data_IF_945916175114
#
_entry.id   IF_945916175114
#
_cell.length_a   1.000
_cell.length_b   1.000
_cell.length_c   1.000
_cell.angle_alpha   90.00
_cell.angle_beta   90.00
_cell.angle_gamma   90.00
#
_symmetry.space_group_name_H-M   'P 1'
#
loop_
_entity.id
_entity.type
_entity.pdbx_description
1 polymer ?
#
# COMPACT_ATOMS: atom_id res chain seq x y z
N UNK A 1 -16.42 4.06 2.04
CA UNK A 1 -15.95 2.77 1.58
C UNK A 1 -17.31 1.25 2.35
N UNK A 2 -18.05 0.56 1.32
CA UNK A 2 -18.99 -0.24 1.25
C UNK A 2 -18.73 -1.27 2.63
N UNK A 3 -19.97 -1.50 3.27
CA UNK A 3 -20.14 -1.77 4.69
C UNK A 3 -19.37 -3.45 5.05
N UNK A 4 -19.10 -4.10 3.77
CA UNK A 4 -17.99 -5.41 3.88
C UNK A 4 -16.30 -5.04 4.41
N UNK A 5 -16.07 -3.75 4.10
CA UNK A 5 -14.72 -3.64 4.35
C UNK A 5 -14.79 -2.66 5.69
N UNK A 6 -15.87 -2.43 6.71
CA UNK A 6 -15.83 -1.38 7.51
C UNK A 6 -14.89 -2.15 8.72
N UNK A 7 -14.70 -3.62 8.79
CA UNK A 7 -14.14 -3.57 9.83
C UNK A 7 -12.34 -3.78 9.51
N UNK A 8 -12.56 -3.89 8.51
CA UNK A 8 -10.85 -3.79 7.90
C UNK A 8 -10.49 -2.00 7.94
N UNK A 9 -11.62 -1.33 6.96
CA UNK A 9 -11.23 0.53 7.45
C UNK A 9 -10.99 0.45 8.81
N UNK A 10 -11.75 0.04 9.91
CA UNK A 10 -11.68 0.84 11.29
C UNK A 10 -10.14 0.33 11.93
N UNK A 11 -9.84 -1.24 11.31
CA UNK A 11 -8.57 -1.67 11.83
C UNK A 11 -7.35 -0.51 11.27
N UNK A 12 -7.58 -0.24 9.82
CA UNK A 12 -6.31 0.66 9.39
C UNK A 12 -6.45 2.06 9.83
N UNK A 13 -7.99 2.69 9.98
CA UNK A 13 -7.54 3.69 10.34
C UNK A 13 -7.06 4.23 11.78
N UNK A 14 -6.99 2.96 12.55
CA UNK A 14 -6.53 2.76 14.44
C UNK A 14 -4.82 3.02 13.61
N UNK A 15 -4.44 1.79 12.82
CA UNK A 15 -3.09 1.69 13.27
C UNK A 15 -2.48 3.17 12.05
N UNK A 16 -2.42 3.59 10.89
CA UNK A 16 -2.44 4.25 10.13
C UNK A 16 -2.07 5.59 11.19
N UNK A 17 -3.36 6.16 11.84
CA UNK A 17 -2.80 6.87 13.11
C UNK A 17 -1.39 6.91 13.55
N UNK A 18 -1.26 5.95 14.49
CA UNK A 18 0.03 5.60 14.79
C UNK A 18 0.78 6.29 14.19
N UNK A 19 1.65 6.03 13.31
CA UNK A 19 2.48 6.81 11.91
C UNK A 19 1.97 8.16 11.61
N UNK A 20 1.06 8.86 12.00
CA UNK A 20 0.60 10.45 11.24
C UNK A 20 -0.22 10.47 9.99
N UNK A 21 -0.41 9.05 9.52
CA UNK A 21 -1.27 8.74 8.19
C UNK A 21 -3.10 9.23 8.80
N UNK A 22 -3.76 10.09 8.29
CA UNK A 22 -5.27 10.42 8.42
C UNK A 22 -6.22 10.10 7.09
N UNK A 23 -7.24 9.54 7.43
CA UNK A 23 -7.81 9.20 6.38
C UNK A 23 -8.31 10.59 5.98
N UNK A 24 -8.51 10.95 4.19
CA UNK A 24 -8.30 12.21 3.59
C UNK A 24 -9.85 12.13 2.33
N UNK A 25 -9.46 10.60 2.09
CA UNK A 25 -10.86 10.36 1.13
C UNK A 25 -11.50 9.05 1.87
N UNK A 26 -12.65 8.75 1.00
CA UNK A 26 -13.09 7.64 1.98
C UNK A 26 -14.61 7.47 0.91
N UNK A 27 -14.45 6.61 -0.57
CA UNK A 27 -15.16 6.26 -1.41
C UNK A 27 -15.48 4.71 -1.22
N UNK A 28 -16.28 4.12 -1.82
CA UNK A 28 -17.17 3.20 -1.97
C UNK A 28 -16.24 2.23 -2.13
N UNK A 29 -15.34 1.91 -2.72
CA UNK A 29 -14.34 0.76 -2.81
C UNK A 29 -12.79 1.52 -2.47
N UNK A 30 -12.67 2.59 -2.03
CA UNK A 30 -11.69 3.10 -2.12
C UNK A 30 -11.05 4.02 -0.49
N UNK A 31 -10.58 3.86 0.10
CA UNK A 31 -9.91 4.73 1.42
C UNK A 31 -8.80 5.35 1.09
N UNK A 32 -8.61 6.51 0.90
CA UNK A 32 -7.13 7.32 0.63
C UNK A 32 -6.86 7.93 2.18
N UNK A 33 -5.37 7.64 2.53
CA UNK A 33 -4.92 8.40 3.70
C UNK A 33 -3.68 8.96 3.61
N UNK A 34 -3.30 9.94 4.23
CA UNK A 34 -2.44 10.85 4.07
C UNK A 34 -1.64 11.35 5.14
N UNK A 35 -0.32 11.75 5.21
CA UNK A 35 0.24 12.71 6.60
C UNK A 35 0.84 13.90 6.09
N UNK A 36 0.08 14.75 5.31
CA UNK A 36 0.68 15.81 4.64
C UNK A 36 1.93 15.85 3.74
N UNK A 37 2.54 15.27 3.36
CA UNK A 37 3.59 14.69 2.34
C UNK A 37 2.68 14.35 1.58
N UNK A 38 3.97 14.03 0.45
CA UNK A 38 3.53 12.96 -1.30
C UNK A 38 3.48 11.97 -1.13
N UNK A 39 3.05 11.42 0.23
CA UNK A 39 2.93 9.70 0.51
C UNK A 39 1.66 9.85 0.74
N UNK A 40 0.69 8.46 -0.05
CA UNK A 40 -0.47 8.44 0.28
C UNK A 40 -0.46 7.22 0.09
N UNK A 41 -0.90 6.50 0.80
CA UNK A 41 -1.79 5.35 1.49
C UNK A 41 -3.47 4.77 0.76
N UNK A 42 -2.96 3.93 -0.02
CA UNK A 42 -4.63 3.65 -0.54
C UNK A 42 -5.01 2.37 0.04
N UNK A 43 -6.34 2.20 0.03
CA UNK A 43 -6.84 0.60 0.74
C UNK A 43 -8.00 0.67 0.11
N UNK A 44 -7.99 -0.49 -1.06
CA UNK A 44 -8.80 -0.38 -2.25
C UNK A 44 -9.38 -1.71 -2.23
N UNK A 45 -11.01 -2.14 -2.44
CA UNK A 45 -11.64 -3.12 -2.11
C UNK A 45 -12.20 -3.28 -3.53
N UNK A 46 -12.80 -4.19 -3.79
CA UNK A 46 -13.19 -4.54 -4.95
C UNK A 46 -14.60 -5.00 -5.02
N UNK A 47 -15.64 -5.38 -5.35
CA UNK A 47 -16.80 -5.01 -5.71
C UNK A 47 -17.77 -6.72 -5.45
N UNK A 48 -16.35 -7.90 -5.95
CA UNK A 48 -16.35 -9.26 -5.94
C UNK A 48 -15.17 -9.58 -4.94
N UNK A 49 -14.37 -9.31 -4.39
CA UNK A 49 -13.86 -9.45 -3.45
C UNK A 49 -13.66 -9.21 -1.94
N UNK A 50 -13.56 -10.46 -1.32
CA UNK A 50 -13.81 -9.96 0.49
C UNK A 50 -12.82 -9.53 1.20
N UNK A 51 -11.58 -9.51 0.22
CA UNK A 51 -10.06 -8.85 0.51
C UNK A 51 -9.62 -7.26 -0.07
N UNK A 52 -9.15 -6.43 0.94
CA UNK A 52 -8.77 -5.09 0.90
C UNK A 52 -7.16 -4.88 0.47
N UNK A 53 -6.71 -4.23 -0.80
CA UNK A 53 -5.50 -4.30 -0.78
C UNK A 53 -5.29 -2.97 -0.38
N UNK A 54 -3.66 -3.04 0.15
CA UNK A 54 -3.01 -2.00 0.39
C UNK A 54 -2.14 -1.32 -0.79
N UNK A 55 -1.69 -0.18 -1.25
CA UNK A 55 -1.12 0.19 -1.88
C UNK A 55 -0.50 1.45 -1.14
N UNK A 56 0.91 1.96 -1.84
CA UNK A 56 1.46 2.39 -1.26
C UNK A 56 2.15 3.42 -2.50
N UNK A 57 1.29 5.20 -2.78
CA UNK A 57 1.64 6.15 -3.33
C UNK A 57 2.86 7.41 -3.14
N UNK A 58 3.82 7.68 -4.02
CA UNK A 58 3.95 8.65 -4.24
C UNK A 58 3.58 10.00 -5.13
N UNK A 59 2.74 11.02 -4.88
CA UNK A 59 2.45 11.71 -5.45
C UNK A 59 3.36 12.46 -6.73
N UNK A 60 5.05 12.30 -6.66
CA UNK A 60 5.52 13.30 -7.27
C UNK A 60 6.34 12.36 -8.36
N UNK A 61 5.51 10.67 -8.19
CA UNK A 61 5.35 9.95 -9.71
C UNK A 61 4.17 9.52 -10.13
N UNK A 62 2.96 10.67 -9.85
CA UNK A 62 1.61 10.69 -10.52
C UNK A 62 1.50 10.15 -11.90
N UNK A 63 2.10 11.08 -12.75
CA UNK A 63 2.29 11.04 -13.98
C UNK A 63 2.54 9.47 -14.63
N UNK A 64 3.64 8.85 -13.84
CA UNK A 64 3.81 6.83 -14.04
C UNK A 64 2.83 6.57 -13.89
N UNK A 65 2.68 5.30 -14.41
CA UNK A 65 1.62 3.97 -14.21
C UNK A 65 1.77 3.50 -12.81
N UNK A 66 3.07 3.71 -12.21
CA UNK A 66 3.04 3.53 -10.32
C UNK A 66 2.72 4.36 -9.75
N UNK A 67 3.12 5.76 -10.02
CA UNK A 67 2.39 6.86 -9.30
C UNK A 67 1.13 6.77 -9.08
N UNK A 68 0.30 6.37 -10.31
CA UNK A 68 -0.89 6.57 -10.15
C UNK A 68 -1.60 5.33 -9.87
N UNK A 69 -1.14 3.96 -9.71
CA UNK A 69 -1.93 2.63 -9.19
C UNK A 69 -1.08 2.75 -7.84
N UNK A 70 0.23 3.09 -6.97
CA UNK A 70 1.13 2.72 -6.25
C UNK A 70 1.55 1.47 -6.08
N UNK A 71 2.96 1.50 -5.54
CA UNK A 71 3.37 -0.04 -4.86
C UNK A 71 2.37 -0.93 -4.29
N UNK A 72 2.06 -1.88 -4.84
CA UNK A 72 1.05 -3.06 -3.81
C UNK A 72 2.18 -3.21 -2.54
N UNK A 73 1.66 -3.32 -1.48
CA UNK A 73 2.17 -3.46 -0.06
C UNK A 73 3.12 -4.95 -0.20
N UNK A 74 2.03 -6.00 -0.84
CA UNK A 74 2.89 -7.29 -0.86
C UNK A 74 4.48 -7.39 -1.54
N UNK A 75 4.57 -6.36 -2.04
CA UNK A 75 5.54 -6.29 -3.00
C UNK A 75 6.83 -5.87 -2.19
N UNK A 76 6.51 -4.28 -1.51
CA UNK A 76 7.54 -4.12 -0.13
C UNK A 76 7.73 -5.44 0.93
N UNK A 77 6.81 -5.67 0.71
CA UNK A 77 7.35 -7.01 1.29
C UNK A 77 8.09 -8.08 1.26
N UNK A 78 7.76 -8.42 0.52
CA UNK A 78 8.87 -8.80 -0.49
C UNK A 78 10.57 -8.81 -0.79
N UNK A 79 10.66 -7.35 -0.74
CA UNK A 79 11.59 -6.55 -0.91
C UNK A 79 12.25 -6.70 0.63
N UNK A 80 11.70 -6.24 1.45
CA UNK A 80 12.21 -6.42 2.40
C UNK A 80 12.56 -7.62 2.96
N UNK A 81 12.03 -8.71 2.70
CA UNK A 81 12.55 -10.08 2.91
C UNK A 81 11.47 -10.83 3.48
N UNK A 82 10.54 -9.91 3.48
CA UNK A 82 9.14 -10.59 4.70
C UNK A 82 7.86 -11.23 3.67
N UNK A 83 7.81 -12.85 3.74
CA UNK A 83 6.99 -13.09 3.12
C UNK A 83 5.36 -12.91 3.20
N UNK A 84 4.62 -11.79 2.41
CA UNK A 84 3.11 -11.81 2.22
C UNK A 84 2.77 -12.56 2.38
N UNK A 85 2.86 -14.01 2.03
CA UNK A 85 1.78 -15.18 1.87
C UNK A 85 0.91 -15.44 3.25
N UNK A 86 -0.57 -15.36 3.48
CA UNK A 86 -1.27 -16.04 4.18
C UNK A 86 -1.35 -14.95 5.44
N UNK A 87 -1.24 -13.48 5.31
CA UNK A 87 -1.13 -12.29 6.31
C UNK A 87 -2.49 -12.04 5.93
N UNK A 88 -3.12 -11.57 7.64
CA UNK A 88 -4.49 -10.64 7.39
C UNK A 88 -4.09 -9.54 7.35
N UNK A 89 -4.67 -8.05 7.41
CA UNK A 89 -4.60 -6.35 7.01
C UNK A 89 -3.85 -6.32 8.31
N UNK A 90 -3.91 -6.58 9.62
CA UNK A 90 -3.54 -6.17 10.60
C UNK A 90 -1.78 -6.48 10.51
N UNK A 91 -1.39 -7.77 10.40
CA UNK A 91 0.10 -7.55 10.29
C UNK A 91 0.51 -7.24 9.07
N UNK A 92 0.05 -7.00 8.17
CA UNK A 92 0.37 -6.55 7.06
C UNK A 92 0.40 -4.64 7.36
N UNK A 93 -0.25 -4.25 8.20
CA UNK A 93 -0.64 -2.86 8.66
C UNK A 93 0.92 -2.94 9.84
N UNK A 94 0.66 -3.78 10.54
CA UNK A 94 2.05 -3.98 11.31
C UNK A 94 3.25 -4.20 10.65
N UNK A 95 3.31 -4.64 9.14
CA UNK A 95 4.87 -4.71 8.83
C UNK A 95 4.87 -2.87 8.42
N UNK A 96 4.04 -2.58 8.02
CA UNK A 96 3.93 -0.96 7.68
C UNK A 96 4.49 -0.28 8.75
N UNK A 97 3.84 -0.11 9.40
CA UNK A 97 4.49 0.50 10.68
C UNK A 97 5.90 0.25 11.15
N UNK A 98 6.51 -0.91 11.36
CA UNK A 98 7.66 -1.59 11.53
C UNK A 98 8.78 -0.88 10.32
N UNK A 99 7.95 -0.82 9.20
CA UNK A 99 9.40 -0.33 8.31
C UNK A 99 9.24 1.05 7.30
N UNK A 100 8.42 1.70 8.43
CA UNK A 100 8.04 3.41 7.40
C UNK A 100 8.73 3.86 7.42
N UNK A 101 10.08 4.07 8.53
CA UNK A 101 11.02 5.20 7.92
C UNK A 101 11.69 4.42 7.05
N UNK A 102 12.17 2.87 6.50
CA UNK A 102 12.53 2.80 5.03
C UNK A 102 11.31 3.02 3.87
N UNK A 103 10.20 2.86 4.52
CA UNK A 103 9.02 3.01 3.26
C UNK A 103 8.81 4.68 2.56
N UNK A 104 8.51 5.27 4.06
CA UNK A 104 8.61 6.80 3.47
C UNK A 104 9.58 7.88 3.17
N UNK A 105 10.76 6.67 2.92
CA UNK A 105 12.22 7.66 2.94
C UNK A 105 11.95 8.27 0.90
N UNK A 106 12.41 9.34 0.86
CA UNK A 106 11.82 9.92 -0.18
C UNK A 106 13.45 9.85 -0.97
N UNK A 107 14.79 9.18 -0.46
CA UNK A 107 15.64 8.89 -1.36
C UNK A 107 15.31 7.34 -1.26
N UNK A 108 14.88 6.52 -1.54
CA UNK A 108 14.23 5.24 -1.78
C UNK A 108 13.75 4.65 -3.38
N UNK A 109 14.71 4.39 -3.87
CA UNK A 109 14.50 4.15 -4.95
C UNK A 109 13.26 3.20 -5.54
N UNK A 110 11.94 3.68 -5.18
CA UNK A 110 10.49 2.50 -5.35
C UNK A 110 10.58 2.09 -7.05
N UNK A 111 10.76 3.21 -7.73
CA UNK A 111 10.31 2.73 -9.07
C UNK A 111 11.20 1.95 -9.87
N UNK A 112 12.27 1.96 -9.82
CA UNK A 112 13.45 1.29 -10.07
C UNK A 112 13.59 -0.02 -9.52
N UNK A 113 13.09 -0.16 -8.35
CA UNK A 113 12.86 -1.24 -7.47
C UNK A 113 11.65 -2.12 -8.40
N UNK A 114 10.41 -1.28 -8.40
CA UNK A 114 9.65 -2.35 -9.12
C UNK A 114 9.61 -2.52 -10.49
N UNK A 115 10.39 -1.98 -11.35
CA UNK A 115 10.63 -2.25 -12.67
C UNK A 115 11.50 -2.99 -12.91
N UNK A 116 12.26 -3.55 -11.59
CA UNK A 116 13.23 -4.64 -11.69
C UNK A 116 12.57 -5.94 -11.12
N UNK A 117 11.40 -5.42 -10.45
CA UNK A 117 10.71 -6.75 -10.30
C UNK A 117 9.75 -7.34 -10.95
N UNK A 118 8.84 -6.08 -12.36
CA UNK A 118 8.08 -6.20 -12.92
C UNK A 118 9.10 -6.96 -14.13
N UNK A 119 10.33 -6.58 -14.41
CA UNK A 119 10.88 -7.40 -15.49
C UNK A 119 11.26 -8.98 -15.56
N UNK A 120 11.76 -9.15 -13.76
CA UNK A 120 12.06 -10.05 -13.38
C UNK A 120 10.34 -11.18 -13.34
N UNK A 121 9.58 -10.66 -13.20
CA UNK A 121 8.10 -11.57 -13.25
C UNK A 121 8.32 -12.29 -14.78
N UNK A 122 8.33 -10.76 -15.49
CA UNK A 122 8.24 -11.46 -17.37
C UNK A 122 8.92 -12.35 -17.47
N UNK A 123 10.50 -12.30 -17.68
CA UNK A 123 11.56 -13.19 -17.40
C UNK A 123 11.34 -14.09 -16.62
N UNK A 124 10.34 -14.83 -15.91
CA UNK A 124 10.25 -16.03 -15.11
C UNK A 124 8.55 -17.11 -16.16
N UNK A 125 8.10 -15.93 -16.83
CA UNK A 125 7.02 -16.65 -17.24
C UNK A 125 7.53 -17.45 -19.01
N UNK A 126 8.23 -16.93 -19.39
CA UNK A 126 9.48 -17.45 -20.96
C UNK A 126 10.17 -18.93 -20.07
#
# INVERSE_FOLDING_TARGET
>A
MFARYQKELNIVKVKLKAINFYLEEDKDYKATFGNGTIWKIDVVGKWYDEYCYITIRNESFDESKTGKTGFPLWILMKIFGVNPANRTIDEKLNFLIEYKDKIFDEKFQYKKIYEEIEESIKNKKE
#
